data_IF_912294202552
#
_entry.id   IF_912294202552
#
_cell.length_a   1.000
_cell.length_b   1.000
_cell.length_c   1.000
_cell.angle_alpha   90.00
_cell.angle_beta   90.00
_cell.angle_gamma   90.00
#
_symmetry.space_group_name_H-M   'P 1'
#
loop_
_entity.id
_entity.type
_entity.pdbx_description
1 polymer ?
#
# COMPACT_ATOMS: atom_id res chain seq x y z
N UNK A 1 2.60 23.68 -15.55
CA UNK A 1 1.29 23.00 -15.00
C UNK A 1 1.63 22.40 -13.47
N UNK A 2 0.10 22.58 -12.71
CA UNK A 2 0.13 22.41 -11.86
C UNK A 2 0.47 21.20 -10.91
N UNK A 3 0.85 20.93 -10.04
CA UNK A 3 1.76 19.92 -9.39
C UNK A 3 0.40 19.32 -8.46
N UNK A 4 -0.58 20.17 -7.86
CA UNK A 4 -2.25 19.44 -7.76
C UNK A 4 -2.92 18.83 -8.59
N UNK A 5 -2.98 19.15 -9.78
CA UNK A 5 -3.46 18.78 -11.23
C UNK A 5 -2.88 17.46 -11.56
N UNK A 6 -1.71 17.82 -11.74
CA UNK A 6 -0.73 16.02 -11.94
C UNK A 6 -1.15 15.29 -10.84
N UNK A 7 -1.29 15.12 -9.90
CA UNK A 7 -1.01 14.30 -8.45
C UNK A 7 -2.78 13.64 -8.96
N UNK A 8 -3.61 14.34 -8.74
CA UNK A 8 -5.25 14.29 -9.16
C UNK A 8 -5.12 12.95 -10.18
N UNK A 9 -4.47 13.86 -11.48
CA UNK A 9 -4.77 13.13 -12.65
C UNK A 9 -4.32 11.32 -12.91
N UNK A 10 -2.72 11.78 -11.67
CA UNK A 10 -2.16 10.29 -11.51
C UNK A 10 -3.21 9.07 -10.93
N UNK A 11 -3.75 9.89 -9.73
CA UNK A 11 -4.65 8.97 -8.89
C UNK A 11 -5.66 8.35 -9.91
N UNK A 12 -6.67 9.29 -10.57
CA UNK A 12 -7.82 9.02 -11.35
C UNK A 12 -7.04 7.34 -12.42
N UNK A 13 -6.38 7.65 -13.19
CA UNK A 13 -5.55 7.09 -13.70
C UNK A 13 -5.43 5.39 -12.99
N UNK A 14 -4.70 5.42 -12.10
CA UNK A 14 -4.62 4.09 -11.07
C UNK A 14 -6.42 3.61 -11.23
N UNK A 15 -7.10 4.64 -10.53
CA UNK A 15 -8.55 3.87 -10.90
C UNK A 15 -8.90 3.17 -11.78
N UNK A 16 -8.79 4.17 -12.92
CA UNK A 16 -9.41 3.14 -14.54
C UNK A 16 -8.71 2.06 -14.51
N UNK A 17 -7.35 1.64 -14.60
CA UNK A 17 -6.64 0.65 -14.43
C UNK A 17 -7.45 -0.16 -14.12
N UNK A 18 -7.93 -0.40 -12.89
CA UNK A 18 -8.26 -1.28 -11.72
C UNK A 18 -9.59 -2.27 -12.35
N UNK A 19 -10.41 -1.06 -13.02
CA UNK A 19 -11.43 -1.17 -13.40
C UNK A 19 -11.48 -1.88 -14.83
N UNK A 20 -11.04 -2.07 -15.74
CA UNK A 20 -9.73 -2.27 -16.94
C UNK A 20 -9.56 -3.89 -16.57
N UNK A 21 -8.88 -4.22 -15.45
CA UNK A 21 -8.37 -5.37 -15.14
C UNK A 21 -9.75 -6.39 -14.37
N UNK A 22 -10.63 -6.07 -13.59
CA UNK A 22 -11.80 -6.55 -13.63
C UNK A 22 -12.74 -6.98 -15.14
N UNK A 23 -12.53 -6.19 -15.42
CA UNK A 23 -13.69 -6.48 -17.53
C UNK A 23 -12.48 -7.62 -18.29
N UNK A 24 -11.49 -7.24 -17.72
CA UNK A 24 -10.71 -8.61 -18.91
C UNK A 24 -10.51 -9.77 -18.01
N UNK A 25 -10.72 -9.76 -16.75
CA UNK A 25 -11.05 -10.88 -16.13
C UNK A 25 -12.14 -11.36 -16.50
N UNK A 26 -12.96 -10.35 -16.10
CA UNK A 26 -15.09 -11.08 -16.69
C UNK A 26 -14.90 -11.61 -18.50
N UNK A 27 -13.76 -10.83 -18.86
CA UNK A 27 -13.81 -11.24 -20.75
C UNK A 27 -12.71 -12.69 -20.62
N UNK A 28 -12.29 -13.11 -20.06
CA UNK A 28 -11.15 -13.89 -19.94
C UNK A 28 -11.32 -14.92 -21.38
N UNK A 29 -12.32 -15.39 -21.65
CA UNK A 29 -12.71 -16.12 -22.53
C UNK A 29 -12.67 -15.88 -24.08
N UNK A 30 -12.46 -14.71 -24.40
CA UNK A 30 -11.85 -13.71 -25.37
C UNK A 30 -10.80 -12.85 -24.74
N UNK A 31 -10.42 -12.51 -24.02
CA UNK A 31 -9.09 -11.78 -23.86
C UNK A 31 -8.03 -12.66 -23.23
N UNK A 32 -6.98 -12.43 -24.25
CA UNK A 32 -5.80 -13.30 -24.29
C UNK A 32 -4.75 -13.31 -22.89
N UNK A 33 -4.59 -12.06 -22.40
CA UNK A 33 -3.80 -11.74 -21.64
C UNK A 33 -4.82 -12.03 -19.98
N UNK A 34 -5.48 -12.48 -20.23
CA UNK A 34 -6.63 -12.72 -18.50
C UNK A 34 -6.45 -14.03 -18.78
N UNK A 35 -6.49 -14.94 -19.87
CA UNK A 35 -5.94 -16.26 -20.16
C UNK A 35 -4.66 -16.22 -19.01
N UNK A 36 -3.61 -15.57 -19.83
CA UNK A 36 -2.09 -15.74 -19.78
C UNK A 36 -2.14 -15.86 -18.19
N UNK A 37 -3.24 -14.84 -17.88
CA UNK A 37 -3.04 -14.71 -15.81
C UNK A 37 -3.36 -16.12 -15.23
N UNK A 38 -4.32 -16.55 -15.57
CA UNK A 38 -5.25 -17.79 -15.40
C UNK A 38 -4.20 -18.59 -15.14
N UNK A 39 -3.48 -18.77 -16.16
CA UNK A 39 -2.31 -19.85 -16.50
C UNK A 39 -1.21 -19.83 -15.48
N UNK A 40 -0.51 -18.28 -15.63
CA UNK A 40 0.46 -17.83 -14.12
C UNK A 40 0.09 -18.60 -12.85
N UNK A 41 -1.09 -18.41 -12.86
CA UNK A 41 -2.17 -18.48 -11.44
C UNK A 41 -2.11 -19.90 -11.34
N UNK A 42 -1.87 -20.82 -11.77
CA UNK A 42 -2.29 -22.71 -11.89
C UNK A 42 -3.46 -22.65 -12.69
N UNK A 43 -4.07 -22.24 -12.94
CA UNK A 43 -5.58 -22.59 -13.81
C UNK A 43 -5.25 -22.91 -14.55
N UNK A 44 -6.72 -24.11 -15.49
CA UNK A 44 -6.66 -24.88 -16.77
C UNK A 44 -7.70 -23.46 -17.16
N UNK A 45 -7.88 -22.71 -18.26
CA UNK A 45 -9.03 -21.89 -18.28
C UNK A 45 -10.15 -22.41 -19.15
N UNK A 46 -10.03 -23.69 -19.97
CA UNK A 46 -11.24 -24.84 -20.44
C UNK A 46 -11.82 -25.15 -19.33
N UNK A 47 -11.31 -25.52 -17.98
CA UNK A 47 -12.30 -25.92 -17.12
C UNK A 47 -12.91 -24.66 -16.09
N UNK A 48 -12.55 -23.47 -16.43
CA UNK A 48 -13.22 -22.54 -15.39
C UNK A 48 -14.55 -22.19 -16.26
N UNK A 49 -15.53 -22.57 -15.34
CA UNK A 49 -17.43 -22.40 -15.34
C UNK A 49 -17.34 -20.66 -15.07
N UNK A 50 -17.21 -20.06 -14.57
CA UNK A 50 -17.55 -18.49 -14.43
C UNK A 50 -16.14 -17.98 -13.52
N UNK A 51 -16.28 -16.75 -13.88
CA UNK A 51 -15.27 -15.30 -13.27
C UNK A 51 -15.84 -14.33 -12.72
N UNK A 52 -15.80 -13.73 -11.82
CA UNK A 52 -16.32 -12.48 -11.43
C UNK A 52 -15.35 -12.04 -10.59
N UNK A 53 -14.98 -10.86 -11.01
CA UNK A 53 -13.99 -9.81 -10.76
C UNK A 53 -14.53 -7.96 -10.21
N UNK A 54 -14.09 -8.51 -8.60
CA UNK A 54 -14.56 -7.17 -8.18
C UNK A 54 -13.47 -6.36 -8.05
N UNK A 55 -13.52 -4.89 -8.21
CA UNK A 55 -12.82 -4.04 -7.25
C UNK A 55 -12.91 -3.87 -6.17
N UNK A 56 -11.63 -3.85 -5.57
CA UNK A 56 -12.52 -3.65 -3.82
C UNK A 56 -11.97 -2.51 -3.66
N UNK A 57 -12.77 -1.28 -2.85
CA UNK A 57 -12.03 -0.01 -2.27
C UNK A 57 -10.92 0.35 -1.80
N UNK A 58 -10.21 1.16 -1.72
CA UNK A 58 -9.48 1.01 -0.09
C UNK A 58 -9.85 1.69 0.79
N UNK A 59 -10.96 2.22 0.28
CA UNK A 59 -11.16 2.66 2.19
C UNK A 59 -12.82 2.91 1.55
N UNK A 60 -13.71 2.41 2.80
CA UNK A 60 -15.31 2.95 2.69
C UNK A 60 -15.34 3.64 3.74
N UNK A 61 -16.91 4.67 3.60
CA UNK A 61 -16.64 5.99 4.64
C UNK A 61 -17.62 5.02 5.52
N UNK A 62 -17.23 5.54 6.41
CA UNK A 62 -18.13 5.31 7.91
C UNK A 62 -19.58 4.85 8.11
N UNK A 63 -20.20 6.08 7.19
CA UNK A 63 -21.43 5.98 6.79
C UNK A 63 -21.94 5.09 5.76
N UNK A 64 -21.44 4.56 5.00
CA UNK A 64 -21.20 3.62 3.63
C UNK A 64 -21.65 2.30 4.62
N UNK A 65 -20.28 2.29 5.23
CA UNK A 65 -20.72 1.02 6.05
C UNK A 65 -22.08 0.82 7.14
N UNK A 66 -22.17 1.88 7.84
CA UNK A 66 -23.23 1.91 8.32
C UNK A 66 -24.49 1.41 7.60
N UNK A 67 -24.53 1.89 6.41
CA UNK A 67 -25.71 1.48 5.37
C UNK A 67 -25.66 0.59 5.35
N UNK A 68 -24.49 0.07 4.87
CA UNK A 68 -24.32 -1.55 4.64
C UNK A 68 -24.49 -2.70 5.30
N UNK A 69 -24.66 -1.76 6.50
CA UNK A 69 -25.45 -2.96 8.12
C UNK A 69 -23.57 -3.19 8.32
N UNK A 70 -22.79 -2.59 8.52
CA UNK A 70 -21.88 -3.16 9.07
C UNK A 70 -21.36 -2.55 10.39
N UNK A 71 -21.39 -3.73 11.57
CA UNK A 71 -20.95 -2.67 12.90
C UNK A 71 -19.49 -1.99 12.86
N UNK A 72 -19.66 -0.90 13.61
CA UNK A 72 -18.61 0.07 14.10
C UNK A 72 -16.73 -0.98 14.21
N UNK A 73 -17.34 -1.77 15.25
CA UNK A 73 -16.12 -2.72 15.25
C UNK A 73 -15.33 -3.79 14.26
N UNK A 74 -16.00 -3.91 13.56
CA UNK A 74 -15.95 -5.12 12.38
C UNK A 74 -15.49 -3.83 10.94
N UNK A 75 -15.81 -2.49 11.20
CA UNK A 75 -15.38 -1.77 10.21
C UNK A 75 -14.39 -1.25 10.59
N UNK A 76 -14.00 -1.01 12.00
CA UNK A 76 -12.57 -0.72 12.81
C UNK A 76 -11.35 -1.85 11.93
N UNK A 77 -12.16 -3.07 12.80
CA UNK A 77 -11.32 -4.16 12.35
C UNK A 77 -10.62 -4.35 11.04
N UNK A 78 -12.16 -4.25 9.89
CA UNK A 78 -11.53 -3.76 8.57
C UNK A 78 -10.80 -2.79 7.96
N UNK A 79 -10.52 -2.09 8.67
CA UNK A 79 -9.13 -0.85 8.27
C UNK A 79 -8.42 -1.20 9.43
N UNK A 80 -8.09 -1.37 10.13
CA UNK A 80 -6.73 -2.21 11.05
C UNK A 80 -5.39 -2.42 10.39
N UNK A 81 -6.21 -3.69 9.38
CA UNK A 81 -5.40 -4.87 9.47
C UNK A 81 -5.41 -4.62 7.35
N UNK A 82 -5.95 -4.33 6.84
CA UNK A 82 -6.06 -4.21 5.53
C UNK A 82 -4.91 -3.11 4.76
N UNK A 83 -4.15 -4.04 4.03
CA UNK A 83 -2.63 -3.49 3.65
C UNK A 83 -3.37 -2.59 2.55
N UNK A 84 -2.62 -1.56 1.95
CA UNK A 84 -3.28 -0.49 1.43
C UNK A 84 -3.97 -0.95 -0.02
N UNK A 85 -3.31 -2.66 -0.69
CA UNK A 85 -3.15 -3.33 -1.67
C UNK A 85 -3.77 -4.80 -1.85
N UNK A 86 -5.15 -4.36 -1.71
CA UNK A 86 -5.89 -5.77 -2.30
C UNK A 86 -7.00 -4.84 -3.52
N UNK A 87 -6.46 -4.68 -4.54
CA UNK A 87 -6.95 -3.73 -5.68
C UNK A 87 -8.47 -4.55 -6.42
N UNK A 88 -7.87 -5.99 -6.75
CA UNK A 88 -9.41 -6.51 -7.58
C UNK A 88 -9.29 -8.27 -6.60
N UNK A 89 -10.34 -8.39 -6.59
CA UNK A 89 -11.03 -10.13 -6.10
C UNK A 89 -11.28 -10.94 -6.93
N UNK A 90 -10.72 -11.90 -7.55
CA UNK A 90 -11.42 -12.78 -8.35
C UNK A 90 -11.78 -14.03 -7.89
N UNK A 91 -13.22 -13.87 -8.38
CA UNK A 91 -13.72 -15.32 -7.89
C UNK A 91 -13.71 -16.17 -8.83
N UNK A 92 -13.25 -17.34 -8.85
CA UNK A 92 -13.30 -18.22 -10.11
C UNK A 92 -14.09 -19.67 -9.33
N UNK A 93 -15.00 -20.24 -10.77
CA UNK A 93 -15.82 -20.59 -10.03
C UNK A 93 -15.50 -22.72 -11.05
N UNK A 94 -15.01 -23.42 -10.43
CA UNK A 94 -14.62 -24.56 -11.16
C UNK A 94 -15.41 -25.77 -10.90
N UNK A 95 -16.32 -25.76 -11.63
CA UNK A 95 -17.48 -26.71 -11.29
C UNK A 95 -18.79 -25.97 -10.16
N UNK A 96 -18.39 -26.60 -8.95
CA UNK A 96 -18.88 -26.37 -8.02
C UNK A 96 -18.04 -25.75 -7.21
N UNK A 97 -16.62 -25.99 -6.96
CA UNK A 97 -15.78 -25.12 -5.97
C UNK A 97 -15.33 -24.14 -6.32
N UNK A 98 -15.39 -22.89 -5.49
CA UNK A 98 -15.02 -21.35 -5.48
C UNK A 98 -13.60 -21.35 -5.13
N UNK A 99 -12.77 -20.57 -6.00
CA UNK A 99 -11.09 -19.96 -5.50
C UNK A 99 -11.38 -18.93 -5.46
N UNK A 100 -10.80 -17.99 -5.16
CA UNK A 100 -10.52 -16.59 -4.34
C UNK A 100 -9.17 -16.25 -4.48
N UNK A 101 -9.05 -15.01 -5.57
CA UNK A 101 -7.16 -14.29 -5.78
C UNK A 101 -7.80 -13.11 -5.22
N UNK A 102 -6.77 -12.86 -4.31
CA UNK A 102 -6.71 -11.32 -4.19
C UNK A 102 -5.84 -10.92 -5.23
N UNK A 103 -5.64 -9.45 -5.91
CA UNK A 103 -4.58 -9.09 -6.85
C UNK A 103 -4.37 -7.85 -6.41
N UNK A 104 -3.07 -7.47 -6.37
CA UNK A 104 -2.54 -6.14 -5.93
C UNK A 104 -1.87 -5.40 -7.73
N UNK A 105 -2.45 -4.21 -8.12
CA UNK A 105 -2.54 -4.02 -9.20
C UNK A 105 -1.59 -2.60 -8.85
N UNK A 106 -0.46 -2.43 -9.56
CA UNK A 106 0.43 -1.39 -9.84
C UNK A 106 0.69 -0.85 -11.22
N UNK A 107 0.88 0.03 -11.12
CA UNK A 107 1.16 0.60 -13.09
C UNK A 107 2.46 0.52 -13.43
N UNK A 108 2.75 0.18 -14.26
CA UNK A 108 4.09 0.30 -14.62
C UNK A 108 4.50 1.49 -15.94
N UNK A 109 4.73 2.09 -16.20
CA UNK A 109 5.11 2.85 -16.60
C UNK A 109 7.01 2.98 -16.98
N UNK A 110 6.99 2.48 -17.75
CA UNK A 110 8.92 2.73 -18.25
C UNK A 110 9.51 4.30 -18.13
N UNK A 111 8.48 5.21 -18.12
CA UNK A 111 8.70 6.86 -17.23
C UNK A 111 8.46 6.94 -15.99
N UNK A 112 7.88 6.08 -14.79
CA UNK A 112 7.33 6.24 -13.81
C UNK A 112 8.73 5.33 -12.83
N UNK A 113 9.49 6.29 -12.05
CA UNK A 113 10.66 5.47 -11.58
C UNK A 113 9.68 4.47 -9.75
N UNK A 114 8.79 5.49 -9.58
CA UNK A 114 8.93 4.77 -8.31
C UNK A 114 7.17 4.64 -7.68
N UNK A 115 6.36 3.72 -7.41
CA UNK A 115 5.71 3.42 -6.75
C UNK A 115 5.41 3.04 -5.30
N UNK A 116 4.05 4.10 -5.46
CA UNK A 116 4.40 3.31 -3.46
C UNK A 116 3.54 1.97 -3.19
N UNK A 117 4.18 1.32 -2.31
CA UNK A 117 3.39 0.20 -1.33
C UNK A 117 3.03 -0.09 -0.38
N UNK A 118 3.42 1.08 0.50
CA UNK A 118 2.87 1.17 2.01
C UNK A 118 3.16 2.43 2.06
N UNK A 119 2.72 2.97 3.76
CA UNK A 119 2.89 4.00 3.96
C UNK A 119 2.06 4.36 4.64
N UNK A 120 2.36 4.42 6.76
CA UNK A 120 1.82 4.25 7.48
C UNK A 120 2.40 5.20 8.49
N UNK A 121 1.74 5.85 9.81
CA UNK A 121 2.44 6.20 10.92
C UNK A 121 3.67 5.96 11.43
N UNK A 122 4.97 5.81 11.77
CA UNK A 122 6.02 5.43 12.51
C UNK A 122 5.38 4.31 13.83
N UNK A 123 4.75 4.79 14.42
CA UNK A 123 3.63 4.13 15.51
C UNK A 123 3.10 3.16 15.18
N UNK A 124 2.91 3.01 14.06
CA UNK A 124 1.79 2.03 13.47
C UNK A 124 3.08 0.54 13.16
N UNK A 125 4.06 1.19 12.61
CA UNK A 125 5.20 0.10 12.10
C UNK A 125 5.54 -0.30 13.79
N UNK A 126 5.91 0.46 14.65
CA UNK A 126 6.38 0.15 15.85
C UNK A 126 5.57 -1.13 16.78
N UNK A 127 4.41 -0.83 16.54
CA UNK A 127 3.65 -1.54 16.90
C UNK A 127 3.74 -3.19 16.22
N UNK A 128 3.91 -3.43 15.21
CA UNK A 128 3.64 -4.45 14.08
C UNK A 128 5.05 -5.59 14.13
N UNK A 129 6.25 -4.29 14.11
CA UNK A 129 7.46 -4.91 14.50
C UNK A 129 8.48 -4.55 15.41
N UNK A 130 7.99 -4.32 16.72
CA UNK A 130 8.18 -4.32 18.13
C UNK A 130 10.25 -3.71 18.06
N UNK A 131 10.27 -2.76 17.10
CA UNK A 131 11.52 -1.83 17.66
C UNK A 131 10.94 -0.84 18.61
N UNK A 132 12.49 -0.42 19.03
CA UNK A 132 12.69 0.14 20.72
C UNK A 132 11.72 1.58 20.76
N UNK A 133 12.00 2.67 21.55
CA UNK A 133 11.75 3.65 21.55
C UNK A 133 12.89 4.57 20.85
N UNK A 134 14.16 4.09 20.47
CA UNK A 134 15.24 4.91 20.03
C UNK A 134 15.23 5.11 18.58
N UNK A 135 15.11 3.56 17.98
CA UNK A 135 14.79 3.36 16.74
C UNK A 135 13.18 4.11 16.50
N UNK A 136 12.51 4.02 17.45
CA UNK A 136 10.87 4.83 17.02
C UNK A 136 11.19 6.74 17.40
N UNK A 137 11.93 6.68 18.11
CA UNK A 137 12.15 8.53 17.54
C UNK A 137 12.86 9.16 16.83
N UNK A 138 13.76 8.55 16.18
CA UNK A 138 14.59 9.09 14.95
C UNK A 138 13.97 8.78 13.52
N UNK A 139 13.18 7.07 13.42
CA UNK A 139 12.32 7.54 12.38
C UNK A 139 11.21 8.56 12.24
N UNK A 140 10.62 9.14 13.94
CA UNK A 140 9.95 10.57 13.45
C UNK A 140 10.26 11.17 13.51
N UNK A 141 11.76 11.66 13.43
CA UNK A 141 12.42 12.32 13.05
C UNK A 141 12.44 12.25 11.79
N UNK A 142 12.76 11.26 10.83
CA UNK A 142 13.20 11.36 9.62
C UNK A 142 11.91 11.67 8.89
N UNK A 143 11.06 11.27 9.13
CA UNK A 143 9.53 11.33 8.72
C UNK A 143 8.96 12.96 8.75
N UNK A 144 9.25 13.80 9.65
CA UNK A 144 9.10 15.00 10.46
C UNK A 144 7.98 14.56 11.09
N UNK A 145 7.93 13.74 12.04
CA UNK A 145 6.43 13.69 12.80
C UNK A 145 6.42 14.22 14.57
N UNK A 146 8.60 14.02 14.41
CA UNK A 146 9.10 15.35 15.37
C UNK A 146 9.90 16.22 14.70
N UNK A 147 9.78 17.36 14.98
CA UNK A 147 10.57 18.44 14.21
C UNK A 147 12.15 18.16 15.16
N UNK A 148 13.19 18.65 14.01
CA UNK A 148 14.65 18.71 14.50
C UNK A 148 14.69 19.07 15.97
N UNK A 149 14.40 20.72 15.91
CA UNK A 149 14.57 21.31 17.21
C UNK A 149 13.76 21.09 18.79
N UNK A 150 13.22 19.88 18.47
CA UNK A 150 13.25 19.23 19.91
C UNK A 150 13.78 18.22 20.28
N UNK A 151 14.52 18.04 19.10
CA UNK A 151 15.90 16.76 19.13
C UNK A 151 17.18 17.23 19.48
N UNK A 152 17.58 18.42 18.65
CA UNK A 152 18.85 18.68 18.43
C UNK A 152 19.07 20.00 19.22
N UNK A 153 20.77 20.57 19.19
CA UNK A 153 21.03 21.70 19.88
C UNK A 153 20.94 22.51 19.24
N UNK A 154 20.97 23.84 19.22
CA UNK A 154 21.04 24.72 18.31
C UNK A 154 21.96 24.85 17.09
N UNK A 155 23.36 24.01 17.59
CA UNK A 155 24.33 24.21 17.08
C UNK A 155 24.43 23.37 15.67
N UNK A 156 24.36 21.99 16.03
CA UNK A 156 23.32 20.95 15.54
C UNK A 156 22.52 21.40 14.02
N UNK A 157 21.32 21.98 14.88
CA UNK A 157 20.31 22.57 13.93
C UNK A 157 20.75 23.59 12.69
N UNK A 158 22.19 24.17 12.35
CA UNK A 158 22.65 24.89 11.68
C UNK A 158 23.42 24.01 10.18
N UNK A 159 23.29 22.77 10.97
CA UNK A 159 24.28 21.58 9.64
C UNK A 159 22.98 21.34 8.98
N UNK A 160 21.54 20.94 9.71
CA UNK A 160 20.46 20.52 8.57
C UNK A 160 20.03 20.75 7.84
N UNK A 161 19.88 20.23 6.30
CA UNK A 161 19.40 20.39 5.40
C UNK A 161 17.62 20.99 5.43
N UNK A 162 17.11 20.60 6.06
CA UNK A 162 15.31 21.03 6.48
C UNK A 162 14.97 20.75 7.87
N UNK A 163 14.15 22.24 8.17
CA UNK A 163 13.71 22.24 9.67
C UNK A 163 12.34 21.67 10.04
N UNK A 164 12.12 20.71 9.22
CA UNK A 164 10.95 19.93 9.32
C UNK A 164 11.12 18.47 9.74
N UNK A 165 12.28 17.97 9.24
CA UNK A 165 12.36 16.15 9.22
C UNK A 165 14.24 16.60 9.16
N UNK A 166 14.69 15.42 9.38
CA UNK A 166 16.40 14.79 9.58
C UNK A 166 16.12 14.19 8.18
N UNK A 167 17.42 14.14 7.55
CA UNK A 167 18.13 12.87 6.48
C UNK A 167 18.76 11.81 7.12
N UNK A 168 18.78 10.57 7.02
CA UNK A 168 19.07 9.79 7.69
C UNK A 168 20.70 9.70 7.81
N UNK A 169 21.82 10.30 7.23
CA UNK A 169 22.93 11.00 7.75
C UNK A 169 23.43 11.88 7.93
N UNK A 170 22.07 12.98 8.55
CA UNK A 170 22.14 13.93 9.45
C UNK A 170 21.84 13.21 11.38
N UNK A 171 21.83 11.97 11.03
CA UNK A 171 21.41 11.93 12.67
C UNK A 171 22.92 11.26 13.29
N UNK A 172 22.74 10.79 14.01
CA UNK A 172 23.96 9.76 15.12
C UNK A 172 24.38 8.68 14.36
N UNK A 173 25.74 8.57 14.71
CA UNK A 173 26.58 7.21 13.78
C UNK A 173 26.11 6.08 14.04
N UNK A 174 25.63 6.23 16.26
CA UNK A 174 25.35 5.07 16.76
C UNK A 174 23.78 4.62 16.71
N UNK A 175 22.95 5.69 16.19
CA UNK A 175 21.84 5.64 15.92
C UNK A 175 21.28 5.25 14.45
N UNK A 176 22.27 5.47 13.50
CA UNK A 176 22.10 5.06 12.10
C UNK A 176 22.09 3.47 12.35
N UNK A 177 23.45 3.50 12.22
CA UNK A 177 23.62 2.03 12.73
C UNK A 177 22.97 0.78 13.64
N UNK A 178 21.96 1.29 14.82
CA UNK A 178 20.85 0.66 15.07
C UNK A 178 19.90 0.61 14.21
N UNK A 179 19.29 1.36 13.55
CA UNK A 179 18.64 1.20 12.52
C UNK A 179 18.67 0.01 11.46
N UNK A 180 19.95 0.50 11.17
CA UNK A 180 20.48 -0.51 9.86
C UNK A 180 20.39 -2.35 10.26
N UNK A 181 20.97 -2.17 11.42
CA UNK A 181 20.48 -3.35 12.22
C UNK A 181 19.41 -3.87 12.14
N UNK A 182 18.04 -3.10 12.39
CA UNK A 182 17.03 -3.61 12.79
C UNK A 182 16.32 -3.82 11.52
N UNK A 183 16.96 -3.80 10.30
CA UNK A 183 15.96 -3.63 9.39
C UNK A 183 16.93 -4.76 8.93
N UNK A 184 18.39 -5.09 8.93
CA UNK A 184 18.85 -6.24 8.25
C UNK A 184 19.08 -7.28 8.66
N UNK A 185 18.87 -7.50 10.54
CA UNK A 185 18.63 -8.58 11.32
C UNK A 185 17.45 -9.38 11.80
N UNK A 186 16.56 -9.08 10.32
CA UNK A 186 15.05 -9.60 10.33
C UNK A 186 15.16 -10.46 9.41
#
# INVERSE_FOLDING_TARGET
MNTKYIGLLTAKEGFLNEKEICKKFESWKIDNEAKKWLEIMGYIPEKISSIDALHIPVKISKENANLLGISTDKYEESIKYKKADIQVQVKIIIKNVLHIENISLKKANISAGFNQVDKRPVKTYKKMWNFDNEVEKWLKAFTGEILPKDILSSEELKSIKDQRRLFFHEMPENVIKRIIDFFFKK
#
